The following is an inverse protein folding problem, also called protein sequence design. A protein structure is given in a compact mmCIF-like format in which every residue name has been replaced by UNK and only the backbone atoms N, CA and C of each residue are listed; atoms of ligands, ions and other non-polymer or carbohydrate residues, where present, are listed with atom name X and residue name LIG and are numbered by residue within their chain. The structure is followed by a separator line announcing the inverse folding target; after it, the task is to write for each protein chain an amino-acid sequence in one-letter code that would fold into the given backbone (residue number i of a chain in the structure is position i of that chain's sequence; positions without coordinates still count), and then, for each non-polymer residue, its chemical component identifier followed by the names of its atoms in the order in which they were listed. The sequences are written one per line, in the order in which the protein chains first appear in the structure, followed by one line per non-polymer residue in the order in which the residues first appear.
data_IF_291510903898
#
_entry.id   IF_291510903898
#
_cell.length_a   1.000
_cell.length_b   1.000
_cell.length_c   1.000
_cell.angle_alpha   90.00
_cell.angle_beta   90.00
_cell.angle_gamma   90.00
#
_symmetry.space_group_name_H-M   'P 1'
#
loop_
_entity.id
_entity.type
_entity.pdbx_description
1 polymer ?
#
# COMPACT_ATOMS: atom_id res chain seq x y z
N UNK A 1 7.57 -3.32 -13.40
CA UNK A 1 8.25 -1.53 -12.90
C UNK A 1 6.90 -1.22 -12.07
N UNK A 2 7.18 -0.84 -11.07
CA UNK A 2 5.68 -0.67 -10.16
C UNK A 2 5.86 0.92 -10.47
N UNK A 3 4.61 1.42 -10.26
CA UNK A 3 4.09 3.23 -10.42
C UNK A 3 5.61 3.74 -9.50
N UNK A 4 5.57 3.34 -7.75
CA UNK A 4 6.58 3.63 -7.67
C UNK A 4 7.83 3.85 -7.90
N UNK A 5 8.49 3.22 -8.40
CA UNK A 5 9.93 3.71 -9.34
C UNK A 5 9.82 4.76 -9.99
N UNK A 6 9.03 5.21 -10.51
CA UNK A 6 8.69 6.20 -11.54
C UNK A 6 8.52 7.64 -10.54
N UNK A 7 8.18 7.39 -9.34
CA UNK A 7 7.96 8.41 -8.06
C UNK A 7 9.68 9.25 -7.49
N UNK A 8 10.18 10.36 -7.48
CA UNK A 8 11.22 10.61 -7.07
C UNK A 8 10.83 10.41 -5.49
N UNK A 9 11.37 9.78 -4.82
CA UNK A 9 11.05 10.03 -3.21
C UNK A 9 12.09 11.18 -2.27
N UNK A 10 13.32 11.09 -3.30
CA UNK A 10 14.41 11.94 -2.52
C UNK A 10 13.58 13.44 -1.70
N UNK A 11 14.21 13.40 -0.35
CA UNK A 11 13.66 14.61 0.01
C UNK A 11 12.01 14.88 1.09
N UNK A 12 11.72 13.87 0.29
CA UNK A 12 10.16 13.68 0.54
C UNK A 12 10.21 12.83 2.10
N UNK A 13 9.05 13.09 2.71
CA UNK A 13 8.40 12.91 4.21
C UNK A 13 7.57 11.75 3.78
N UNK A 14 7.88 10.57 3.52
CA UNK A 14 6.70 9.47 3.62
C UNK A 14 6.08 8.58 4.81
N UNK A 15 5.20 8.16 3.90
CA UNK A 15 4.09 7.22 5.42
C UNK A 15 4.11 5.61 4.55
N UNK A 16 4.42 4.66 5.24
CA UNK A 16 4.41 3.37 5.04
C UNK A 16 2.91 2.71 5.80
N UNK A 17 1.76 2.67 5.22
CA UNK A 17 0.42 2.18 5.90
C UNK A 17 0.97 0.69 6.02
N UNK A 18 1.46 0.29 7.07
CA UNK A 18 1.17 -1.04 7.45
C UNK A 18 2.82 -1.76 6.93
N UNK A 19 3.45 -1.83 7.95
CA UNK A 19 4.90 -2.09 7.95
C UNK A 19 5.44 -3.65 7.40
N UNK A 20 4.21 -4.37 7.59
CA UNK A 20 4.55 -5.88 7.32
C UNK A 20 6.25 -6.55 7.63
N UNK A 21 6.62 -6.80 6.34
CA UNK A 21 8.08 -7.45 6.67
C UNK A 21 9.06 -6.33 6.31
N UNK A 22 8.92 -4.76 5.97
CA UNK A 22 9.69 -4.14 6.36
C UNK A 22 9.95 -3.52 4.70
N UNK A 23 9.35 -4.33 3.54
CA UNK A 23 10.24 -3.95 2.24
C UNK A 23 9.76 -2.69 1.29
N UNK A 24 8.81 -1.97 1.33
CA UNK A 24 8.78 -0.85 1.17
C UNK A 24 9.18 0.19 1.85
N UNK A 25 9.31 0.19 3.31
CA UNK A 25 9.96 0.88 4.15
C UNK A 25 11.42 0.80 4.01
N UNK A 26 11.97 0.03 3.79
CA UNK A 26 13.42 -0.10 3.44
C UNK A 26 13.32 -0.06 1.71
N UNK A 27 12.70 -0.02 0.99
CA UNK A 27 12.54 0.56 -0.86
C UNK A 27 12.75 2.16 -0.70
N UNK A 28 12.07 2.89 -0.07
CA UNK A 28 11.96 4.20 0.39
C UNK A 28 13.05 5.24 0.91
N UNK A 29 13.42 4.43 1.86
CA UNK A 29 14.52 4.79 2.88
C UNK A 29 16.23 4.94 1.77
N UNK A 30 16.17 3.74 0.97
CA UNK A 30 17.47 3.52 0.19
C UNK A 30 17.34 4.26 -1.13
N UNK A 31 15.98 4.91 -1.79
CA UNK A 31 15.64 5.57 -2.86
C UNK A 31 15.98 7.06 -2.41
N UNK A 32 16.10 7.46 -0.91
CA UNK A 32 16.63 8.55 -0.58
C UNK A 32 15.45 9.57 -0.09
N UNK A 33 14.43 9.02 0.90
CA UNK A 33 13.15 9.80 1.33
C UNK A 33 13.99 10.22 2.56
N UNK A 34 13.71 11.54 2.57
CA UNK A 34 14.37 12.25 3.61
C UNK A 34 13.77 11.67 5.51
N UNK A 35 12.46 11.27 5.29
CA UNK A 35 11.80 10.51 6.91
C UNK A 35 10.98 9.72 6.38
N UNK A 36 10.91 8.46 6.84
CA UNK A 36 9.82 7.17 6.14
C UNK A 36 8.94 6.85 7.58
N UNK A 37 7.77 7.45 7.86
CA UNK A 37 7.12 6.49 9.04
C UNK A 37 6.60 5.42 8.71
N UNK A 38 7.04 4.53 9.25
CA UNK A 38 6.75 2.89 8.79
C UNK A 38 5.92 2.79 10.25
N UNK A 39 4.48 2.34 9.67
CA UNK A 39 3.12 2.47 10.72
C UNK A 39 2.83 1.01 10.59
N UNK A 40 2.28 0.29 11.94
CA UNK A 40 1.67 -0.98 12.23
C UNK A 40 1.64 -1.23 13.76
N UNK A 41 0.16 -1.86 13.84
CA UNK A 41 -0.77 -2.23 14.80
C UNK A 41 0.15 -3.24 15.46
N UNK A 42 1.08 -4.26 14.53
CA UNK A 42 1.84 -5.24 15.48
C UNK A 42 3.42 -5.00 15.41
N UNK A 43 3.04 -5.15 16.44
CA UNK A 43 4.91 -5.00 17.42
C UNK A 43 6.06 -5.81 16.61
N UNK A 44 5.68 -6.93 16.55
CA UNK A 44 6.76 -8.45 15.72
C UNK A 44 7.23 -7.65 14.30
N UNK A 45 6.06 -6.93 13.26
CA UNK A 45 6.41 -6.58 12.22
C UNK A 45 7.46 -5.47 12.35
N UNK A 46 7.40 -4.19 13.55
CA UNK A 46 8.08 -3.40 13.54
C UNK A 46 9.56 -3.75 13.52
N UNK A 47 9.87 -4.64 14.98
CA UNK A 47 11.15 -4.99 15.51
C UNK A 47 11.43 -6.16 14.34
N UNK A 48 10.99 -6.78 13.22
CA UNK A 48 11.26 -7.45 12.48
C UNK A 48 12.12 -6.76 11.19
N UNK A 49 11.15 -5.46 10.47
CA UNK A 49 11.63 -4.49 9.92
C UNK A 49 12.69 -3.70 10.07
N UNK A 50 13.20 -3.43 11.31
CA UNK A 50 13.52 -2.68 11.99
C UNK A 50 14.92 -3.71 11.94
N UNK A 51 15.00 -4.45 12.36
CA UNK A 51 16.24 -5.88 11.73
C UNK A 51 17.29 -5.49 10.50
N UNK A 52 16.34 -5.78 9.60
CA UNK A 52 16.50 -5.94 8.45
C UNK A 52 16.98 -4.64 7.35
N UNK A 53 16.42 -3.42 8.35
CA UNK A 53 16.83 -2.19 8.09
C UNK A 53 18.38 -2.12 7.98
N UNK A 54 19.24 -2.19 6.67
CA UNK A 54 20.41 -1.30 6.99
C UNK A 54 20.99 -0.15 7.47
N UNK A 55 21.75 -0.31 8.94
CA UNK A 55 22.04 0.73 9.59
C UNK A 55 21.78 2.23 9.21
N UNK A 56 22.62 2.23 8.00
CA UNK A 56 22.69 3.82 7.13
C UNK A 56 21.72 4.34 7.04
N UNK A 57 20.13 3.95 7.30
CA UNK A 57 19.06 4.35 6.97
C UNK A 57 18.22 4.17 8.24
N UNK A 58 18.94 3.95 9.42
CA UNK A 58 18.00 3.64 10.55
C UNK A 58 17.35 5.26 11.15
N UNK A 59 18.05 6.05 11.17
CA UNK A 59 18.03 7.42 10.96
C UNK A 59 17.12 8.17 10.23
N UNK A 60 16.47 7.55 9.10
CA UNK A 60 15.93 7.77 8.34
C UNK A 60 14.57 7.31 8.57
N UNK A 61 14.40 6.33 9.25
CA UNK A 61 12.85 5.59 9.56
C UNK A 61 12.36 5.66 10.92
N UNK A 62 11.26 5.94 10.90
CA UNK A 62 10.19 6.01 12.67
C UNK A 62 9.55 4.67 12.30
N UNK A 63 9.85 3.93 13.10
CA UNK A 63 8.76 2.86 13.43
C UNK A 63 7.46 2.81 14.13
N UNK A 64 6.58 3.12 14.14
CA UNK A 64 5.42 3.58 14.99
C UNK A 64 4.52 2.37 15.17
N UNK A 65 3.87 2.08 16.23
CA UNK A 65 2.94 1.25 16.84
C UNK A 65 1.95 2.08 16.51
N UNK A 66 0.99 1.67 15.59
CA UNK A 66 -0.20 2.75 15.71
C UNK A 66 -1.68 2.10 15.05
N UNK A 67 -2.88 2.08 15.28
CA UNK A 67 -3.91 2.04 14.55
C UNK A 67 -4.26 2.87 13.49
N UNK A 68 -3.83 2.55 12.39
CA UNK A 68 -3.83 3.29 10.83
C UNK A 68 -5.36 3.97 10.79
N UNK A 69 -6.59 3.46 11.48
CA UNK A 69 -7.47 4.47 11.44
C UNK A 69 -7.56 5.62 12.15
N UNK A 70 -6.28 5.69 13.09
CA UNK A 70 -6.09 6.59 14.47
C UNK A 70 -4.58 7.17 14.10
N UNK A 71 -4.16 8.01 13.28
CA UNK A 71 -2.57 8.26 13.47
C UNK A 71 -2.09 9.07 14.15
N UNK A 72 -1.14 8.59 15.40
CA UNK A 72 -0.54 9.98 15.77
C UNK A 72 0.65 10.78 15.34
N UNK A 73 -0.16 11.42 14.14
CA UNK A 73 0.71 12.16 13.05
C UNK A 73 -0.33 13.43 13.04
N UNK A 74 0.21 15.10 13.02
CA UNK A 74 -0.22 16.11 12.41
C UNK A 74 -0.95 16.04 10.90
N UNK A 75 -1.95 16.88 11.21
CA UNK A 75 -2.85 17.10 9.70
C UNK A 75 -1.41 17.58 8.64
N UNK A 76 -1.43 16.98 7.34
CA UNK A 76 -0.90 17.96 6.33
C UNK A 76 0.51 17.99 6.66
N UNK A 77 1.44 16.50 6.92
CA UNK A 77 2.88 16.44 7.08
C UNK A 77 3.18 15.73 6.32
N UNK A 78 2.26 14.61 5.40
CA UNK A 78 3.16 13.61 4.45
C UNK A 78 3.32 14.06 2.92
N UNK A 79 4.17 13.95 2.37
CA UNK A 79 4.43 14.43 1.00
C UNK A 79 4.04 13.40 0.49
N UNK A 80 4.14 11.64 1.01
CA UNK A 80 3.75 10.78 0.05
C UNK A 80 3.21 9.38 0.89
N UNK A 81 2.30 8.44 0.62
CA UNK A 81 1.69 7.64 1.56
C UNK A 81 1.79 6.45 0.54
N UNK A 82 2.28 4.89 1.16
CA UNK A 82 2.72 3.75 0.21
C UNK A 82 1.61 2.91 1.26
N UNK A 83 0.85 1.92 0.76
CA UNK A 83 0.25 0.93 1.05
C UNK A 83 -0.01 -0.20 0.09
N UNK A 84 1.24 -0.85 0.58
CA UNK A 84 1.67 -2.04 -0.06
C UNK A 84 1.48 -3.14 0.22
N UNK A 85 0.36 -4.19 -0.17
CA UNK A 85 -0.07 -5.36 0.61
C UNK A 85 -0.95 -5.69 1.63
N UNK A 86 -1.40 -4.36 1.88
CA UNK A 86 -2.47 -3.86 2.72
C UNK A 86 -3.87 -3.67 2.74
N UNK A 87 -4.53 -3.17 1.89
CA UNK A 87 -5.73 -3.12 1.61
C UNK A 87 -6.50 -4.38 1.76
N UNK A 88 -6.36 -5.62 1.02
CA UNK A 88 -6.73 -6.90 0.88
C UNK A 88 -7.02 -7.69 2.75
N UNK A 89 -6.07 -6.91 3.25
CA UNK A 89 -6.30 -7.85 5.03
C UNK A 89 -7.27 -6.85 5.53
N UNK A 90 -7.71 -5.73 5.67
CA UNK A 90 -8.83 -4.90 5.92
C UNK A 90 -9.93 -5.03 5.42
N UNK A 91 -11.23 -4.93 6.34
CA UNK A 91 -12.16 -5.16 5.67
C UNK A 91 -12.95 -3.88 5.88
N UNK A 92 -13.92 -3.43 4.93
CA UNK A 92 -14.16 -2.30 4.43
C UNK A 92 -14.51 -1.55 4.94
N UNK A 93 -14.91 -1.26 6.27
CA UNK A 93 -15.30 -0.24 7.67
C UNK A 93 -14.43 0.27 7.91
N UNK A 94 -13.36 -0.90 7.93
CA UNK A 94 -11.65 -0.19 8.72
C UNK A 94 -11.18 0.95 7.54
N UNK A 95 -11.44 0.35 6.10
CA UNK A 95 -10.25 0.32 4.90
C UNK A 95 -10.76 1.88 4.68
N UNK A 96 -12.48 2.14 4.88
CA UNK A 96 -12.62 3.87 4.87
C UNK A 96 -12.25 4.57 6.08
N UNK A 97 -11.87 4.18 6.69
CA UNK A 97 -11.54 4.77 8.02
C UNK A 97 -9.78 5.55 8.05
N UNK A 98 -9.29 3.97 7.69
CA UNK A 98 -7.63 4.32 7.25
C UNK A 98 -7.45 5.24 5.99
N UNK A 99 -8.69 5.15 4.71
CA UNK A 99 -7.78 6.05 3.86
C UNK A 99 -8.70 7.95 4.22
N UNK A 100 -9.84 7.64 5.05
CA UNK A 100 -9.50 9.15 6.07
C UNK A 100 -8.63 9.28 6.44
N UNK A 101 -7.88 8.78 7.36
CA UNK A 101 -6.87 8.91 8.25
C UNK A 101 -5.90 9.72 7.43
N UNK A 102 -5.17 8.71 6.56
CA UNK A 102 -4.33 8.57 5.33
C UNK A 102 -4.27 10.28 5.13
N UNK A 103 -5.69 10.28 4.52
CA UNK A 103 -5.82 11.47 4.11
C UNK A 103 -5.63 13.06 4.68
N UNK A 104 -6.02 12.43 6.19
CA UNK A 104 -5.95 13.74 7.09
C UNK A 104 -4.46 13.85 6.99
N UNK A 105 -3.64 12.95 7.26
CA UNK A 105 -2.43 13.34 7.55
C UNK A 105 -1.68 13.97 6.38
N UNK A 106 -1.44 13.50 4.43
CA UNK A 106 -1.70 14.06 3.21
C UNK A 106 -1.57 15.27 3.15
N UNK A 107 -0.98 16.40 2.68
CA UNK A 107 0.06 17.23 2.34
C UNK A 107 -0.65 17.95 1.06
N UNK A 108 -1.48 19.18 1.02
CA UNK A 108 -2.06 19.31 0.03
C UNK A 108 -0.63 19.02 -1.38
N UNK A 109 -1.23 17.95 -1.98
CA UNK A 109 -0.86 17.90 -3.19
C UNK A 109 0.27 16.28 -3.40
N UNK A 110 0.18 16.18 -1.65
CA UNK A 110 0.27 14.83 -1.31
C UNK A 110 0.10 13.61 -2.77
N UNK A 111 1.41 12.64 -2.40
CA UNK A 111 0.51 11.70 -3.56
C UNK A 111 0.48 10.31 -2.69
N UNK A 112 -0.37 8.99 -3.39
CA UNK A 112 -0.72 7.82 -2.70
C UNK A 112 -0.87 6.68 -3.05
N UNK A 113 0.34 5.86 -2.97
CA UNK A 113 0.45 5.05 -3.89
C UNK A 113 -0.15 3.46 -3.09
N UNK A 114 -1.21 2.74 -3.73
CA UNK A 114 -2.08 1.54 -3.38
C UNK A 114 -1.12 0.49 -4.23
N UNK A 115 -0.85 -0.08 -3.72
CA UNK A 115 -0.65 -1.67 -4.58
C UNK A 115 -0.89 -2.95 -4.46
N UNK A 116 -1.50 -3.55 -4.43
CA UNK A 116 -2.06 -5.00 -3.56
C UNK A 116 -3.10 -5.63 -4.99
N UNK A 117 -3.71 -6.88 -4.49
CA UNK A 117 -4.09 -8.12 -5.45
C UNK A 117 -5.82 -7.29 -6.17
N UNK A 118 -6.03 -7.41 -7.25
CA UNK A 118 -7.51 -7.05 -7.79
C UNK A 118 -7.93 -8.48 -7.67
N UNK A 119 -9.71 -8.42 -7.54
CA UNK A 119 -10.02 -10.04 -7.69
C UNK A 119 -9.74 -10.76 -8.04
N UNK A 120 -9.44 -11.80 -7.91
CA UNK A 120 -9.06 -13.18 -8.11
C UNK A 120 -9.75 -13.34 -9.86
N UNK A 121 -10.73 -13.35 -10.29
CA UNK A 121 -11.68 -13.11 -11.53
C UNK A 121 -11.08 -12.73 -12.33
N UNK A 122 -10.02 -11.75 -12.04
CA UNK A 122 -9.52 -10.75 -13.16
C UNK A 122 -7.90 -10.93 -13.50
N UNK A 123 -7.58 -12.28 -13.11
CA UNK A 123 -6.34 -12.90 -13.71
C UNK A 123 -6.70 -14.02 -14.59
N UNK A 124 -5.58 -14.08 -15.72
CA UNK A 124 -6.26 -14.79 -17.21
C UNK A 124 -4.75 -16.04 -17.57
N UNK A 125 -3.70 -16.07 -16.53
CA UNK A 125 -3.01 -17.27 -17.10
C UNK A 125 -3.02 -18.39 -15.40
N UNK A 126 -2.40 -19.46 -15.94
CA UNK A 126 -2.46 -20.34 -15.41
C UNK A 126 -1.36 -20.26 -13.82
N UNK A 127 -0.56 -19.45 -13.83
CA UNK A 127 0.28 -19.06 -12.37
C UNK A 127 -1.37 -18.35 -11.31
N UNK A 128 -1.67 -17.06 -11.86
CA UNK A 128 -2.72 -16.67 -11.59
C UNK A 128 -4.08 -17.40 -11.09
N UNK A 129 -4.41 -18.63 -11.47
CA UNK A 129 -5.21 -19.49 -11.15
C UNK A 129 -4.19 -20.18 -9.87
N UNK A 130 -3.51 -20.76 -9.75
CA UNK A 130 -2.76 -21.32 -8.53
C UNK A 130 -2.95 -20.56 -7.39
N UNK A 131 -2.21 -19.03 -7.38
CA UNK A 131 -2.14 -17.98 -6.86
C UNK A 131 -3.75 -18.06 -6.01
N UNK A 132 -4.98 -18.02 -6.84
CA UNK A 132 -5.98 -17.61 -6.64
C UNK A 132 -6.66 -19.03 -5.57
N UNK A 133 -6.44 -20.57 -6.27
CA UNK A 133 -6.25 -21.52 -5.56
C UNK A 133 -5.76 -21.23 -4.10
N UNK A 134 -4.87 -21.11 -3.78
CA UNK A 134 -3.66 -21.06 -2.85
C UNK A 134 -4.88 -20.10 -1.62
N UNK A 135 -5.20 -18.60 -2.29
CA UNK A 135 -5.65 -17.68 -1.68
C UNK A 135 -7.35 -17.86 -0.85
N UNK A 136 -7.87 -18.68 -1.90
CA UNK A 136 -9.43 -19.14 -1.78
C UNK A 136 -9.38 -20.10 -0.76
N UNK A 137 -8.66 -20.97 -0.67
CA UNK A 137 -7.79 -22.28 0.46
C UNK A 137 -7.76 -21.32 2.32
N UNK A 138 -6.87 -20.98 1.86
CA UNK A 138 -5.92 -19.61 3.50
C UNK A 138 -7.63 -18.92 3.81
N UNK A 139 -8.43 -18.08 2.88
CA UNK A 139 -9.74 -17.27 3.25
C UNK A 139 -10.76 -18.36 3.97
N UNK A 140 -11.01 -19.95 3.36
CA UNK A 140 -11.86 -20.62 3.55
C UNK A 140 -11.26 -21.18 4.76
N UNK A 141 -9.88 -21.51 5.13
CA UNK A 141 -9.50 -21.89 6.44
C UNK A 141 -9.33 -20.74 7.84
N UNK A 142 -9.42 -19.59 7.26
CA UNK A 142 -9.70 -18.45 8.34
C UNK A 142 -11.16 -18.32 9.20
N UNK A 143 -12.26 -18.60 7.78
CA UNK A 143 -13.73 -18.10 7.91
C UNK A 143 -14.02 -19.64 9.21
N UNK A 144 -13.19 -20.74 8.81
CA UNK A 144 -13.66 -22.26 9.87
C UNK A 144 -13.26 -21.59 11.57
N UNK A 145 -11.87 -21.35 11.10
CA UNK A 145 -10.79 -21.14 12.52
C UNK A 145 -11.56 -19.78 13.34
N UNK A 146 -11.78 -18.87 12.55
CA UNK A 146 -11.66 -17.50 13.20
C UNK A 146 -13.15 -16.76 12.79
N UNK A 147 -14.38 -17.20 11.75
CA UNK A 147 -15.56 -16.55 11.76
C UNK A 147 -15.22 -14.93 10.76
N UNK A 148 -14.25 -15.02 10.10
CA UNK A 148 -13.89 -14.29 8.77
C UNK A 148 -12.98 -14.24 8.26
N UNK A 149 -13.03 -13.63 7.07
CA UNK A 149 -11.90 -14.06 5.72
C UNK A 149 -10.43 -13.58 6.05
N UNK A 150 -9.34 -14.61 5.75
CA UNK A 150 -7.79 -13.87 5.79
C UNK A 150 -7.44 -12.72 4.91
N UNK A 151 -8.33 -12.83 3.68
CA UNK A 151 -8.33 -11.47 2.09
C UNK A 151 -9.78 -11.03 1.99
N UNK A 152 -9.91 -9.82 1.97
CA UNK A 152 -10.81 -9.27 1.28
C UNK A 152 -10.66 -8.83 -0.50
N UNK A 153 -11.67 -8.98 -1.10
CA UNK A 153 -10.92 -8.83 -1.98
C UNK A 153 -11.73 -7.16 -2.91
N UNK A 154 -11.16 -6.56 -2.99
CA UNK A 154 -11.47 -5.17 -3.85
C UNK A 154 -11.19 -4.58 -5.32
N UNK A 155 -12.09 -4.93 -6.20
CA UNK A 155 -11.99 -4.09 -7.53
C UNK A 155 -11.71 -3.12 -7.24
N UNK A 156 -10.19 -2.54 -8.17
CA UNK A 156 -9.58 -1.56 -8.01
C UNK A 156 -10.30 0.05 -9.01
N UNK A 157 -11.39 -0.56 -8.97
CA UNK A 157 -12.73 0.75 -8.94
C UNK A 157 -13.65 1.03 -7.87
N UNK A 158 -13.22 0.09 -7.02
CA UNK A 158 -14.03 0.36 -5.41
C UNK A 158 -13.20 1.44 -4.97
N UNK A 159 -11.99 1.06 -4.74
CA UNK A 159 -10.85 1.56 -4.11
C UNK A 159 -10.60 2.94 -4.70
N UNK A 160 -10.65 3.19 -6.19
CA UNK A 160 -10.95 4.09 -6.83
C UNK A 160 -11.54 5.36 -6.21
N UNK A 161 -12.72 4.62 -6.32
CA UNK A 161 -14.51 5.47 -5.70
C UNK A 161 -14.17 6.21 -4.36
N UNK A 162 -13.60 5.49 -3.48
CA UNK A 162 -13.49 6.05 -2.26
C UNK A 162 -12.26 6.58 -2.08
N UNK A 163 -10.90 7.00 -2.64
CA UNK A 163 -10.03 7.78 -2.93
C UNK A 163 -10.80 8.91 -3.31
N UNK A 164 -11.24 8.62 -4.45
CA UNK A 164 -12.33 10.44 -5.26
C UNK A 164 -13.24 10.47 -4.70
N UNK A 165 -14.15 9.90 -3.64
CA UNK A 165 -15.04 10.67 -2.76
C UNK A 165 -14.32 11.45 -1.19
N UNK A 166 -12.85 10.80 -0.78
CA UNK A 166 -11.92 11.61 0.32
C UNK A 166 -11.26 12.43 -0.80
N UNK A 167 -11.44 12.89 -1.82
CA UNK A 167 -10.72 14.52 -2.74
C UNK A 167 -9.50 13.84 -3.26
N UNK A 168 -9.28 12.86 -3.49
CA UNK A 168 -7.83 12.46 -3.98
C UNK A 168 -8.51 12.70 -5.76
N UNK A 169 -7.45 12.64 -6.49
CA UNK A 169 -7.54 12.47 -7.83
C UNK A 169 -6.87 11.39 -8.46
N UNK A 170 -7.21 10.56 -9.22
CA UNK A 170 -6.77 9.29 -9.90
C UNK A 170 -5.89 9.64 -10.90
N UNK A 171 -4.69 9.38 -10.68
CA UNK A 171 -3.67 9.65 -12.03
C UNK A 171 -3.41 8.08 -12.89
N UNK A 172 -3.26 7.00 -12.54
CA UNK A 172 -3.34 6.00 -13.20
C UNK A 172 -3.69 4.63 -11.99
N UNK A 173 -4.08 3.79 -12.86
CA UNK A 173 -4.37 2.47 -12.61
C UNK A 173 -3.81 1.36 -13.34
N UNK A 174 -3.48 0.63 -12.52
CA UNK A 174 -2.73 -0.75 -13.69
C UNK A 174 -3.04 -2.09 -12.93
N UNK A 175 -3.13 -3.05 -14.02
CA UNK A 175 -3.58 -3.93 -13.26
C UNK A 175 -2.12 -5.14 -13.92
N UNK A 176 -0.72 -5.38 -13.13
CA UNK A 176 0.25 -5.71 -13.73
C UNK A 176 0.21 -7.01 -14.00
N UNK A 177 -1.14 -8.11 -14.02
CA UNK A 177 -1.27 -9.89 -14.64
C UNK A 177 -1.46 -9.10 -16.38
N UNK A 178 -2.05 -7.98 -16.76
CA UNK A 178 -2.46 -8.33 -17.83
C UNK A 178 -1.45 -7.83 -18.83
N UNK A 179 -0.07 -7.16 -18.51
CA UNK A 179 1.31 -6.84 -19.39
C UNK A 179 1.51 -8.91 -19.59
N UNK A 180 0.89 -8.55 -20.65
CA UNK A 180 1.25 -9.83 -21.81
C UNK A 180 2.75 -8.94 -22.09
N UNK A 181 3.86 -10.11 -22.10
CA UNK A 181 5.11 -9.20 -22.46
C UNK A 181 5.38 -9.03 -23.87
N UNK A 182 4.79 -7.56 -24.24
CA UNK A 182 4.84 -7.34 -25.81
C UNK A 182 4.12 -6.08 -26.18
N UNK A 183 3.32 -5.54 -24.71
CA UNK A 183 2.15 -4.06 -25.46
C UNK A 183 2.52 -2.99 -24.54
N UNK A 184 3.78 -1.98 -24.58
CA UNK A 184 4.59 -0.73 -24.63
C UNK A 184 3.05 0.14 -24.91
N UNK A 185 2.11 0.25 -23.52
CA UNK A 185 0.98 1.13 -23.60
C UNK A 185 1.61 2.76 -23.78
N UNK A 186 1.48 3.59 -24.58
CA UNK A 186 2.38 4.92 -24.63
C UNK A 186 2.16 5.86 -23.66
N UNK A 187 3.41 6.05 -23.04
CA UNK A 187 2.89 7.44 -21.98
C UNK A 187 2.26 8.99 -22.38
N UNK A 188 1.52 9.35 -22.21
CA UNK A 188 1.53 10.49 -22.67
C UNK A 188 1.85 11.66 -21.33
N UNK A 189 2.47 12.45 -21.24
CA UNK A 189 2.42 13.15 -20.59
C UNK A 189 1.76 14.19 -20.75
N UNK A 190 1.04 14.93 -19.48
CA UNK A 190 0.37 15.97 -19.34
C UNK A 190 0.12 16.41 -17.94
N UNK A 191 1.62 17.31 -17.41
CA UNK A 191 1.58 17.44 -16.20
C UNK A 191 0.29 19.05 -16.39
N UNK A 192 -0.33 19.94 -15.31
CA UNK A 192 -0.84 20.64 -14.82
C UNK A 192 -0.99 21.99 -16.19
#
# INVERSE_FOLDING_TARGET
MSVIDEIDVRGLTCLEAGTGAGFMTRYLAERGAKLVYSISNNQEHLDYARKRLPKKYIEKVKFIKADLRKLPLLNRTIDLTTAHMLVNVVNPVDLLLIFKELTRVAKNNALMVVNDYNPLSSYRDERSHIVEELFRIENATHYLTRGEPALVWYPSEYISEILKFLGWRIETVELMYDRTHGRRSCSKNISK
#
